data_IF_986606568498
#
_entry.id   IF_986606568498
#
_cell.length_a   1.000
_cell.length_b   1.000
_cell.length_c   1.000
_cell.angle_alpha   90.00
_cell.angle_beta   90.00
_cell.angle_gamma   90.00
#
_symmetry.space_group_name_H-M   'P 1'
#
loop_
_entity.id
_entity.type
_entity.pdbx_description
1 polymer ?
#
# COMPACT_ATOMS: atom_id res chain seq x y z
N UNK A 1 -7.97 3.38 7.74
CA UNK A 1 -7.55 2.18 8.56
C UNK A 1 -5.34 2.61 8.53
N UNK A 2 -5.03 2.20 9.97
CA UNK A 2 -3.28 2.58 9.83
C UNK A 2 -2.94 1.92 9.02
N UNK A 3 -1.70 2.37 9.05
CA UNK A 3 -0.47 1.34 8.02
C UNK A 3 -0.14 0.77 9.59
N UNK A 4 0.78 -0.30 9.18
CA UNK A 4 1.11 -1.61 10.42
C UNK A 4 2.79 -0.92 10.20
N UNK A 5 3.32 -0.89 11.21
CA UNK A 5 4.54 -0.65 11.14
C UNK A 5 5.94 -1.88 10.78
N UNK A 6 5.09 -2.99 11.00
CA UNK A 6 5.91 -4.09 11.25
C UNK A 6 6.64 -4.28 9.42
N UNK A 7 6.14 -4.23 8.66
CA UNK A 7 6.46 -4.61 7.18
C UNK A 7 7.51 -3.53 7.11
N UNK A 8 7.59 -1.77 7.60
CA UNK A 8 8.48 -1.07 7.14
C UNK A 8 9.43 -1.58 8.08
N UNK A 9 9.59 -1.76 9.40
CA UNK A 9 10.46 -2.43 10.24
C UNK A 9 11.42 -3.64 9.75
N UNK A 10 10.78 -4.47 8.62
CA UNK A 10 11.55 -5.44 8.28
C UNK A 10 12.34 -5.11 6.78
N UNK A 11 11.57 -4.21 6.46
CA UNK A 11 12.37 -3.27 5.25
C UNK A 11 13.90 -2.79 5.33
N UNK A 12 13.58 -1.88 6.62
CA UNK A 12 14.75 -1.57 7.11
C UNK A 12 16.08 -2.28 7.30
N UNK A 13 15.82 -3.41 8.54
CA UNK A 13 16.83 -4.63 8.73
C UNK A 13 17.22 -5.18 7.77
N UNK A 14 16.14 -5.78 6.78
CA UNK A 14 16.91 -6.05 5.39
C UNK A 14 17.56 -5.57 3.92
N UNK A 15 17.19 -4.19 4.60
CA UNK A 15 17.61 -2.95 3.56
C UNK A 15 16.88 -3.69 2.19
N UNK A 16 15.33 -3.89 1.97
CA UNK A 16 14.75 -4.58 1.12
C UNK A 16 13.92 -3.04 0.41
N UNK A 17 14.15 -3.21 -0.40
CA UNK A 17 12.70 -1.71 -1.14
C UNK A 17 11.66 -2.14 -0.76
N UNK A 18 11.27 -1.42 0.08
CA UNK A 18 9.95 -1.48 -0.78
C UNK A 18 8.49 -1.16 -1.72
N UNK A 19 7.78 -1.84 -2.47
CA UNK A 19 7.06 -1.52 -3.54
C UNK A 19 5.65 -1.28 -2.76
N UNK A 20 5.34 0.87 -2.72
CA UNK A 20 4.04 0.92 -3.23
C UNK A 20 2.91 0.41 -3.64
N UNK A 21 1.81 -0.01 -3.16
CA UNK A 21 0.86 -0.99 -4.19
C UNK A 21 -0.88 0.10 -4.04
N UNK A 22 -1.44 0.00 -4.63
CA UNK A 22 -2.73 0.64 -4.61
C UNK A 22 -3.80 -0.24 -5.62
N UNK A 23 -4.76 -0.58 -4.86
CA UNK A 23 -5.73 -1.63 -4.96
C UNK A 23 -7.62 -0.95 -5.32
N UNK A 24 -7.57 -0.67 -6.32
CA UNK A 24 -9.04 -0.38 -6.66
C UNK A 24 -10.12 -1.12 -6.65
N UNK A 25 -11.32 -0.40 -6.58
CA UNK A 25 -12.71 -1.68 -6.74
C UNK A 25 -12.46 -2.62 -6.28
N UNK A 26 -11.55 -3.25 -5.10
CA UNK A 26 -11.70 -4.51 -4.21
C UNK A 26 -12.81 -4.28 -3.29
N UNK A 27 -13.22 -3.30 -3.18
CA UNK A 27 -14.46 -2.95 -1.85
C UNK A 27 -15.78 -3.10 -2.57
N UNK A 28 -15.66 -3.64 -3.33
CA UNK A 28 -17.12 -3.42 -5.03
C UNK A 28 -17.22 -4.67 -5.49
N UNK A 29 -15.67 -5.42 -5.18
CA UNK A 29 -15.64 -6.87 -5.82
C UNK A 29 -16.35 -7.57 -4.99
N UNK A 30 -15.82 -7.63 -3.21
CA UNK A 30 -16.19 -7.88 -2.13
C UNK A 30 -16.41 -7.00 -0.81
N UNK A 31 -17.57 -6.65 -0.42
CA UNK A 31 -18.08 -5.97 0.62
C UNK A 31 -17.81 -6.23 1.61
N UNK A 32 -17.16 -5.68 2.25
CA UNK A 32 -16.87 -5.66 4.04
C UNK A 32 -18.30 -6.64 5.03
N UNK A 33 -19.22 -5.80 4.27
CA UNK A 33 -20.68 -5.97 4.93
C UNK A 33 -21.54 -7.33 4.62
N UNK A 34 -20.70 -8.16 3.30
CA UNK A 34 -21.42 -9.43 3.20
C UNK A 34 -20.73 -10.29 2.90
N UNK A 35 -21.10 -11.45 4.02
CA UNK A 35 -20.78 -12.44 4.04
C UNK A 35 -20.50 -13.34 2.66
N UNK A 36 -19.46 -14.33 2.21
CA UNK A 36 -19.18 -15.12 1.00
C UNK A 36 -19.93 -14.30 -0.27
N UNK A 37 -19.56 -12.99 -0.65
CA UNK A 37 -20.55 -12.08 -1.71
C UNK A 37 -18.81 -11.98 -2.95
N UNK A 38 -18.79 -12.62 -3.90
CA UNK A 38 -18.05 -11.96 -5.01
C UNK A 38 -18.22 -11.65 -5.81
N UNK A 39 -18.54 -10.36 -6.40
CA UNK A 39 -18.70 -9.82 -7.79
C UNK A 39 -17.62 -9.93 -8.60
N UNK A 40 -17.57 -10.51 -10.02
CA UNK A 40 -16.62 -10.22 -10.38
C UNK A 40 -16.99 -8.70 -10.97
N UNK A 41 -16.13 -8.02 -10.91
CA UNK A 41 -16.09 -6.61 -10.85
C UNK A 41 -14.04 -6.40 -11.17
N UNK A 42 -14.27 -5.45 -12.26
CA UNK A 42 -12.79 -5.30 -12.53
C UNK A 42 -11.39 -4.31 -11.47
N UNK A 43 -11.08 -5.26 -10.91
CA UNK A 43 -9.90 -4.71 -9.99
C UNK A 43 -8.75 -4.35 -10.96
N UNK A 44 -7.99 -3.33 -10.31
CA UNK A 44 -6.95 -2.42 -10.72
C UNK A 44 -6.27 -1.71 -9.74
N UNK A 45 -4.63 -2.71 -10.15
CA UNK A 45 -4.08 -2.75 -9.12
C UNK A 45 -2.69 -1.50 -9.92
N UNK A 46 -2.48 -0.93 -9.12
CA UNK A 46 -1.44 0.18 -9.87
C UNK A 46 0.37 0.01 -8.86
N UNK A 47 1.33 -0.18 -9.50
CA UNK A 47 2.25 -0.78 -8.58
C UNK A 47 3.24 0.82 -8.53
N UNK A 48 3.48 1.08 -7.71
CA UNK A 48 4.59 2.88 -7.93
C UNK A 48 5.94 2.37 -7.44
N UNK A 49 6.78 3.39 -7.81
CA UNK A 49 8.21 3.39 -7.94
C UNK A 49 8.52 2.45 -6.87
N UNK A 50 9.76 1.39 -6.61
CA UNK A 50 10.14 1.00 -5.44
C UNK A 50 10.56 2.13 -4.26
N UNK A 51 10.70 1.98 -3.40
CA UNK A 51 11.60 2.98 -2.53
C UNK A 51 12.30 2.03 -1.07
N UNK A 52 13.14 3.13 -1.30
CA UNK A 52 14.31 2.18 -0.49
C UNK A 52 14.81 3.08 0.72
N UNK A 53 14.67 1.87 1.67
CA UNK A 53 14.44 2.30 3.23
C UNK A 53 16.01 2.90 3.79
N UNK A 54 17.26 3.05 2.98
CA UNK A 54 18.59 3.15 3.29
C UNK A 54 18.47 4.36 3.83
N UNK A 55 18.92 4.89 5.19
CA UNK A 55 19.09 5.93 6.22
C UNK A 55 18.21 6.28 6.80
N UNK A 56 16.65 5.81 6.27
CA UNK A 56 15.16 6.46 6.79
C UNK A 56 15.04 5.56 8.05
N UNK A 57 14.23 6.31 8.68
CA UNK A 57 13.61 5.57 9.89
C UNK A 57 12.51 4.75 9.68
N UNK A 58 11.76 4.36 10.82
CA UNK A 58 10.52 3.45 10.53
C UNK A 58 9.88 4.81 10.01
N UNK A 59 8.93 5.53 10.72
CA UNK A 59 8.33 6.70 10.92
C UNK A 59 8.53 7.40 9.49
N UNK A 60 9.37 7.91 9.18
CA UNK A 60 9.78 8.60 7.95
C UNK A 60 9.77 7.78 6.54
N UNK A 61 9.69 6.54 6.68
CA UNK A 61 9.97 5.29 5.48
C UNK A 61 8.54 5.31 5.24
N UNK A 62 7.65 5.31 6.73
CA UNK A 62 6.28 5.29 6.69
C UNK A 62 5.42 6.36 5.76
N UNK A 63 6.25 7.39 5.90
CA UNK A 63 5.74 8.94 5.76
C UNK A 63 5.44 9.01 4.61
N UNK A 64 7.10 8.73 3.70
CA UNK A 64 7.31 9.07 2.42
C UNK A 64 6.57 8.11 1.73
N UNK A 65 6.15 6.76 2.27
CA UNK A 65 5.60 5.79 1.21
C UNK A 65 3.82 6.16 1.16
N UNK A 66 3.40 6.54 2.43
CA UNK A 66 2.36 7.57 2.21
C UNK A 66 1.89 8.67 1.56
N UNK A 67 2.86 9.76 1.70
CA UNK A 67 2.72 10.60 0.95
C UNK A 67 2.98 9.80 -0.90
N UNK A 68 3.52 8.99 -1.11
CA UNK A 68 3.91 8.59 -2.72
C UNK A 68 2.12 8.07 -3.42
N UNK A 69 1.69 7.47 -2.53
CA UNK A 69 0.15 6.58 -2.20
C UNK A 69 -0.36 7.98 -2.53
N UNK A 70 -0.46 8.42 -1.85
CA UNK A 70 -1.94 9.42 -1.54
C UNK A 70 -1.87 10.62 -2.46
N UNK A 71 -0.32 11.16 -3.27
CA UNK A 71 -0.38 11.55 -4.47
C UNK A 71 -0.28 11.06 -5.94
N UNK A 72 -0.54 9.28 -5.97
CA UNK A 72 -0.78 8.72 -6.76
C UNK A 72 -2.18 8.02 -6.25
N UNK A 73 -3.18 8.17 -5.55
CA UNK A 73 -4.26 8.31 -5.22
C UNK A 73 -5.05 9.47 -5.45
N UNK A 74 -4.30 10.73 -5.57
CA UNK A 74 -5.37 11.94 -5.93
C UNK A 74 -5.62 12.15 -7.54
N UNK A 75 -4.32 11.49 -8.12
CA UNK A 75 -4.09 11.55 -9.30
C UNK A 75 -5.05 10.31 -10.07
N UNK A 76 -5.54 9.43 -9.42
CA UNK A 76 -6.72 8.45 -10.17
C UNK A 76 -8.05 8.86 -10.54
#
# INVERSE_FOLDING_TARGET
KNFYDGAFKLSITTQTSIVPTLLFNSAKAMPHHKIFYLLPHQLEIRYLPPVSPKGLDVTALKEKVFAIMQDEFVKG
#
